data_IF_805780876573
#
_entry.id   IF_805780876573
#
_cell.length_a   1.000
_cell.length_b   1.000
_cell.length_c   1.000
_cell.angle_alpha   90.00
_cell.angle_beta   90.00
_cell.angle_gamma   90.00
#
_symmetry.space_group_name_H-M   'P 1'
#
loop_
_entity.id
_entity.type
_entity.pdbx_description
1 polymer ?
#
# COMPACT_ATOMS: atom_id res chain seq x y z
N UNK A 1 -5.46 4.62 -0.66
CA UNK A 1 -4.29 3.43 -0.78
C UNK A 1 -4.85 3.16 -2.16
N UNK A 2 -3.64 1.99 -2.78
CA UNK A 2 -4.37 1.46 -4.16
C UNK A 2 -3.97 0.23 -4.01
N UNK A 3 -4.71 -0.84 -4.82
CA UNK A 3 -4.02 -1.79 -5.11
C UNK A 3 -2.49 -1.82 -6.10
N UNK A 4 -2.03 -2.65 -5.96
CA UNK A 4 -0.83 -2.80 -6.85
C UNK A 4 -0.55 -4.31 -7.34
N UNK A 5 -0.39 -4.77 -8.30
CA UNK A 5 0.15 -6.26 -8.61
C UNK A 5 1.26 -6.09 -9.64
N UNK A 6 2.10 -6.87 -10.37
CA UNK A 6 2.94 -7.37 -11.13
C UNK A 6 2.68 -6.70 -12.40
N UNK A 7 3.33 -5.91 -12.83
CA UNK A 7 3.37 -5.56 -14.53
C UNK A 7 3.36 -6.19 -15.39
N UNK A 8 4.74 -7.59 -15.01
CA UNK A 8 5.23 -8.79 -15.76
C UNK A 8 3.87 -10.11 -15.61
N UNK A 9 3.65 -9.94 -14.99
CA UNK A 9 2.96 -11.70 -14.76
C UNK A 9 1.95 -11.73 -14.12
N UNK A 10 0.94 -11.32 -15.06
CA UNK A 10 -0.76 -11.00 -14.18
C UNK A 10 -1.09 -12.15 -13.92
N UNK A 11 -1.29 -12.18 -11.93
CA UNK A 11 -2.58 -13.74 -11.82
C UNK A 11 -3.83 -13.16 -12.09
N UNK A 12 -4.45 -13.86 -12.77
CA UNK A 12 -5.89 -13.92 -13.26
C UNK A 12 -6.77 -14.12 -12.17
N UNK A 13 -6.72 -13.53 -10.71
CA UNK A 13 -7.54 -13.19 -9.72
C UNK A 13 -8.78 -12.53 -9.59
N UNK A 14 -10.08 -13.14 -9.83
CA UNK A 14 -11.44 -12.37 -9.70
C UNK A 14 -12.05 -12.76 -8.48
N UNK A 15 -13.02 -11.47 -8.34
CA UNK A 15 -13.50 -12.28 -6.91
C UNK A 15 -15.07 -13.28 -7.28
N UNK A 16 -14.84 -13.57 -8.71
CA UNK A 16 -16.25 -14.00 -9.17
C UNK A 16 -15.46 -15.65 -9.26
N UNK A 17 -14.44 -15.77 -8.87
CA UNK A 17 -14.00 -17.34 -8.91
C UNK A 17 -13.72 -18.00 -7.61
N UNK A 18 -14.41 -17.23 -6.65
CA UNK A 18 -14.46 -17.91 -4.70
C UNK A 18 -13.05 -18.07 -4.53
N UNK A 19 -11.84 -17.90 -5.36
CA UNK A 19 -10.73 -18.48 -4.71
C UNK A 19 -10.04 -17.10 -3.30
N UNK A 20 -9.67 -17.45 -2.27
CA UNK A 20 -9.31 -16.64 -1.76
C UNK A 20 -7.62 -15.62 -1.86
N UNK A 21 -8.34 -14.19 -1.85
CA UNK A 21 -7.19 -12.83 -2.27
C UNK A 21 -5.71 -13.48 -1.99
N UNK A 22 -4.95 -13.88 -2.86
CA UNK A 22 -3.07 -13.94 -2.42
C UNK A 22 -2.75 -12.38 -1.47
N UNK A 23 -2.62 -12.02 -0.35
CA UNK A 23 -1.96 -10.96 -0.30
C UNK A 23 -0.69 -10.63 0.13
N UNK A 24 -0.29 -9.65 -0.17
CA UNK A 24 1.41 -9.54 -0.17
C UNK A 24 1.29 -8.08 1.00
N UNK A 25 1.99 -8.39 2.44
CA UNK A 25 1.67 -7.19 3.52
C UNK A 25 2.41 -7.07 4.25
N UNK A 26 3.19 -6.42 4.53
CA UNK A 26 4.22 -6.12 5.94
C UNK A 26 3.51 -6.72 6.87
N UNK A 27 5.07 -6.78 7.58
CA UNK A 27 4.71 -8.17 8.88
C UNK A 27 3.94 -6.68 10.24
N UNK A 28 3.03 -7.45 10.03
CA UNK A 28 2.14 -6.81 11.32
C UNK A 28 3.01 -6.28 13.16
N UNK A 29 2.59 -5.30 13.73
CA UNK A 29 1.49 -4.50 13.22
C UNK A 29 1.56 -3.72 11.72
N UNK A 30 1.10 -3.14 10.97
CA UNK A 30 0.87 -2.70 10.06
C UNK A 30 -0.40 -2.14 9.37
N UNK A 31 -0.98 -0.84 9.52
CA UNK A 31 -2.32 0.02 9.24
C UNK A 31 -2.37 -0.12 7.62
N UNK A 32 -1.24 -0.43 6.77
CA UNK A 32 -1.84 -0.90 5.30
C UNK A 32 -2.45 -2.45 5.00
N UNK A 33 -1.66 -3.17 5.97
CA UNK A 33 -2.40 -4.20 5.83
C UNK A 33 -4.02 -4.32 6.93
N UNK A 34 -3.84 -3.82 8.19
CA UNK A 34 -5.23 -3.86 8.56
C UNK A 34 -6.12 -3.31 8.00
N UNK A 35 -6.18 -2.31 7.11
CA UNK A 35 -7.27 -1.55 6.49
C UNK A 35 -7.22 -2.42 5.07
N UNK A 36 -6.52 -2.96 4.68
CA UNK A 36 -6.43 -4.11 3.39
C UNK A 36 -7.48 -4.80 4.03
N UNK A 37 -7.15 -5.99 4.74
CA UNK A 37 -7.95 -7.06 5.48
C UNK A 37 -9.08 -6.30 5.51
N UNK A 38 -9.32 -5.57 6.38
CA UNK A 38 -10.81 -4.71 7.39
C UNK A 38 -12.05 -4.66 6.20
N UNK A 39 -10.97 -4.34 4.65
CA UNK A 39 -12.20 -3.77 3.71
C UNK A 39 -12.45 -4.99 2.87
N UNK A 40 -11.48 -5.98 3.45
CA UNK A 40 -12.21 -7.32 2.17
C UNK A 40 -12.55 -8.16 2.86
N UNK A 41 -12.71 -8.11 4.26
CA UNK A 41 -13.64 -8.92 5.64
C UNK A 41 -14.98 -8.06 5.26
N UNK A 42 -14.98 -6.48 5.41
CA UNK A 42 -16.10 -5.93 5.09
C UNK A 42 -17.15 -6.65 3.72
N UNK A 43 -16.02 -6.27 2.69
CA UNK A 43 -16.65 -7.03 1.44
C UNK A 43 -16.98 -9.00 1.10
N UNK A 44 -16.83 -9.34 1.92
CA UNK A 44 -16.94 -11.05 2.39
C UNK A 44 -16.22 -11.17 1.19
N UNK A 45 -15.24 -10.99 0.73
CA UNK A 45 -13.70 -11.39 -0.53
C UNK A 45 -13.14 -12.46 1.00
N UNK A 46 -12.74 -13.75 0.55
CA UNK A 46 -11.91 -14.67 0.91
C UNK A 46 -10.20 -14.01 0.83
N UNK A 47 -9.38 -14.39 1.84
CA UNK A 47 -8.01 -14.04 1.31
C UNK A 47 -7.01 -14.70 1.95
N UNK A 48 -5.90 -14.94 1.76
CA UNK A 48 -4.87 -15.15 2.49
C UNK A 48 -3.69 -14.40 2.50
N UNK A 49 -2.71 -14.37 3.75
CA UNK A 49 -1.61 -13.82 3.36
C UNK A 49 -0.75 -14.99 2.58
N UNK A 50 -0.45 -14.50 1.53
CA UNK A 50 0.70 -15.54 0.01
C UNK A 50 1.92 -14.99 0.96
N UNK A 51 2.38 -13.65 1.67
CA UNK A 51 4.11 -13.30 1.75
C UNK A 51 3.92 -12.13 2.46
N UNK A 52 4.74 -11.97 3.54
CA UNK A 52 5.31 -10.84 4.35
C UNK A 52 6.41 -10.43 3.73
N UNK A 53 6.64 -9.13 4.43
CA UNK A 53 8.39 -8.81 4.61
C UNK A 53 8.10 -7.16 5.47
N UNK A 54 9.58 -7.41 6.05
CA UNK A 54 9.54 -5.83 6.52
C UNK A 54 9.97 -5.01 5.80
N UNK A 55 10.56 -5.20 4.13
CA UNK A 55 11.22 -4.41 3.16
C UNK A 55 10.11 -3.85 2.11
N UNK A 56 10.45 -2.80 1.79
CA UNK A 56 9.33 -2.03 0.91
C UNK A 56 10.00 -3.01 -0.40
N UNK A 57 11.20 -3.35 -0.39
CA UNK A 57 11.67 -3.55 -1.88
C UNK A 57 11.75 -5.38 -1.97
N UNK A 58 11.60 -5.86 -0.31
CA UNK A 58 10.80 -7.42 -0.30
C UNK A 58 9.72 -7.64 -0.87
N UNK A 59 8.62 -6.35 -0.49
CA UNK A 59 7.20 -6.83 -0.87
C UNK A 59 7.21 -6.39 -2.42
N UNK A 60 7.71 -5.40 -3.07
CA UNK A 60 7.70 -5.44 -4.40
C UNK A 60 8.26 -6.53 -5.16
N UNK A 61 9.47 -6.59 -4.97
CA UNK A 61 10.13 -7.85 -5.27
C UNK A 61 8.99 -9.15 -5.91
N UNK A 62 8.25 -9.85 -4.52
CA UNK A 62 7.45 -10.59 -4.35
C UNK A 62 6.04 -10.26 -4.82
N UNK A 63 5.62 -9.24 -5.05
CA UNK A 63 4.83 -8.41 -6.10
C UNK A 63 4.93 -8.82 -7.86
N UNK A 64 6.19 -8.24 -7.91
CA UNK A 64 6.88 -8.14 -9.26
C UNK A 64 6.80 -9.65 -9.78
N UNK A 65 7.36 -10.72 -9.31
CA UNK A 65 7.51 -11.90 -9.15
C UNK A 65 5.76 -12.61 -9.49
N UNK A 66 4.78 -12.34 -9.19
CA UNK A 66 3.70 -12.69 -9.12
C UNK A 66 3.07 -13.40 -7.94
N UNK A 67 3.61 -13.66 -6.73
CA UNK A 67 3.15 -14.01 -5.44
C UNK A 67 1.34 -13.27 -4.74
N UNK A 68 1.29 -12.63 -5.51
CA UNK A 68 0.35 -12.15 -4.70
C UNK A 68 -0.04 -10.13 -5.13
N UNK A 69 -1.42 -9.77 -4.22
CA UNK A 69 -1.19 -8.20 -4.67
C UNK A 69 -0.50 -7.76 -3.28
N UNK A 70 -0.36 -6.61 -3.69
CA UNK A 70 -0.05 -5.73 -2.34
C UNK A 70 -0.57 -4.16 -2.38
N UNK A 71 -0.91 -3.45 -0.78
CA UNK A 71 -1.44 -2.51 -0.47
C UNK A 71 -0.51 -1.25 -0.43
N UNK A 72 -0.73 -0.28 -1.14
CA UNK A 72 0.17 1.13 -1.17
C UNK A 72 -0.20 2.12 -1.34
N UNK A 73 0.42 3.09 -1.54
CA UNK A 73 0.05 4.82 -2.28
C UNK A 73 0.80 4.01 -3.94
N UNK A 74 0.37 4.99 -4.86
CA UNK A 74 0.67 5.45 -5.63
C UNK A 74 1.89 6.20 -5.65
N UNK A 75 2.29 6.98 -4.82
CA UNK A 75 3.68 7.56 -4.70
C UNK A 75 4.38 6.20 -4.30
N UNK A 76 5.54 6.57 -4.87
CA UNK A 76 6.88 5.55 -5.20
C UNK A 76 6.35 4.12 -5.35
N UNK A 77 5.30 4.02 -6.31
CA UNK A 77 5.38 2.63 -7.14
C UNK A 77 7.05 2.07 -8.06
N UNK A 78 6.81 0.63 -7.93
CA UNK A 78 8.34 0.58 -8.34
C UNK A 78 8.00 -0.19 -9.32
N UNK A 79 9.04 -0.07 -10.04
CA UNK A 79 9.47 -0.67 -11.64
C UNK A 79 8.83 -2.33 -11.25
N UNK A 80 8.44 -2.75 -12.60
CA UNK A 80 7.58 -4.19 -12.49
C UNK A 80 6.34 -4.34 -11.76
N UNK A 81 5.78 -3.34 -11.00
CA UNK A 81 4.39 -3.27 -10.34
C UNK A 81 3.69 -2.27 -11.29
N UNK A 82 2.22 -2.41 -11.14
CA UNK A 82 1.59 -1.94 -11.51
C UNK A 82 0.07 -1.80 -10.49
N UNK A 83 -0.65 -0.23 -10.18
CA UNK A 83 -2.05 -0.15 -9.95
C UNK A 83 -2.87 -0.83 -10.58
N UNK A 84 -3.80 -1.86 -9.66
CA UNK A 84 -4.87 -2.42 -10.34
C UNK A 84 -6.17 -1.51 -10.76
N UNK A 85 -7.15 -2.57 -11.78
CA UNK A 85 -8.27 -1.23 -11.62
C UNK A 85 -9.13 -2.51 -10.74
N UNK A 86 -9.71 -1.71 -9.84
CA UNK A 86 -10.35 -2.39 -8.80
C UNK A 86 -12.06 -2.95 -9.38
N UNK A 87 -12.18 -2.55 -10.41
CA UNK A 87 -13.77 -2.52 -10.86
C UNK A 87 -13.52 -4.43 -11.81
N UNK A 88 -12.42 -4.12 -12.28
CA UNK A 88 -12.45 -5.31 -13.43
C UNK A 88 -12.11 -6.65 -12.72
N UNK A 89 -11.60 -6.84 -11.47
CA UNK A 89 -11.36 -7.52 -10.27
C UNK A 89 -12.56 -7.66 -9.09
N UNK A 90 -13.34 -6.91 -8.97
CA UNK A 90 -13.91 -6.69 -7.73
C UNK A 90 -13.78 -6.50 -6.66
N UNK A 91 -12.33 -6.06 -6.41
CA UNK A 91 -11.86 -5.91 -5.32
C UNK A 91 -12.25 -4.13 -4.64
N UNK A 92 -12.89 -4.22 -3.30
CA UNK A 92 -12.99 -3.20 -2.70
C UNK A 92 -11.91 -1.79 -2.75
N UNK A 93 -12.87 -0.26 -2.65
CA UNK A 93 -12.07 0.69 -2.90
C UNK A 93 -11.87 0.52 -1.20
N UNK A 94 -10.18 1.66 -0.82
CA UNK A 94 -9.29 1.46 0.14
C UNK A 94 -9.41 2.70 0.90
N UNK A 95 -9.64 3.20 1.99
CA UNK A 95 -9.43 3.84 2.21
C UNK A 95 -8.50 5.20 1.90
N UNK A 96 -8.27 6.57 2.31
CA UNK A 96 -6.91 7.27 2.32
C UNK A 96 -5.87 6.77 3.56
N UNK A 97 -4.73 7.22 3.91
CA UNK A 97 -4.02 6.81 4.85
C UNK A 97 -3.13 8.29 5.05
N UNK A 98 -3.32 8.95 6.57
CA UNK A 98 -2.67 9.98 6.17
C UNK A 98 -1.19 9.72 6.48
N UNK A 99 -0.21 10.78 5.81
CA UNK A 99 1.00 11.22 6.14
C UNK A 99 1.22 12.14 6.89
N UNK A 100 1.45 11.81 7.91
CA UNK A 100 2.24 13.16 9.06
C UNK A 100 3.82 12.83 9.40
N UNK A 101 3.96 14.57 9.83
CA UNK A 101 5.08 14.92 10.26
C UNK A 101 5.51 14.98 11.47
N UNK A 102 5.91 14.01 12.21
CA UNK A 102 6.84 13.86 14.09
C UNK A 102 7.92 14.93 14.23
N UNK A 103 7.57 15.65 14.81
CA UNK A 103 8.64 16.87 15.39
C UNK A 103 8.49 16.34 16.89
N UNK A 104 9.88 16.15 17.86
CA UNK A 104 10.29 16.81 18.71
C UNK A 104 9.69 17.79 19.66
N UNK A 105 8.70 18.48 20.29
CA UNK A 105 7.92 19.78 20.32
C UNK A 105 8.78 20.29 21.63
N UNK A 106 9.22 19.59 22.63
CA UNK A 106 10.09 19.86 23.86
C UNK A 106 11.06 21.00 23.63
N UNK A 107 11.70 21.16 22.76
CA UNK A 107 12.56 22.19 22.81
C UNK A 107 12.81 22.85 21.14
N UNK A 108 11.60 23.81 20.67
CA UNK A 108 11.57 24.49 19.29
C UNK A 108 12.46 24.89 19.02
N UNK A 109 13.21 24.39 18.06
CA UNK A 109 14.54 25.17 17.10
C UNK A 109 14.15 25.48 15.52
N UNK A 110 14.02 26.78 15.80
CA UNK A 110 14.19 28.00 14.39
C UNK A 110 14.60 26.97 13.21
N UNK A 111 15.48 26.13 12.98
CA UNK A 111 16.11 25.17 11.98
C UNK A 111 15.70 24.03 11.45
N UNK A 112 15.04 23.61 12.90
CA UNK A 112 13.99 22.47 12.52
C UNK A 112 12.75 22.40 12.44
N UNK A 113 11.98 24.22 13.04
CA UNK A 113 10.95 24.97 12.19
C UNK A 113 11.04 24.97 10.58
N UNK A 114 11.80 25.58 10.28
CA UNK A 114 12.49 25.45 8.70
C UNK A 114 12.48 24.30 8.15
N UNK A 115 13.25 23.55 8.30
CA UNK A 115 13.38 21.97 7.99
C UNK A 115 11.75 21.70 7.71
N UNK A 116 11.34 21.45 8.71
CA UNK A 116 9.64 21.07 8.72
C UNK A 116 8.58 22.15 7.48
N UNK A 117 8.79 22.67 7.90
CA UNK A 117 7.88 23.55 6.33
C UNK A 117 8.62 23.08 5.35
N UNK A 118 9.67 23.47 5.24
CA UNK A 118 10.33 22.47 3.55
C UNK A 118 10.01 21.09 3.06
N UNK A 119 10.08 20.25 3.85
CA UNK A 119 9.76 19.29 3.65
C UNK A 119 8.05 19.07 4.09
N UNK A 120 7.49 19.48 4.33
CA UNK A 120 5.48 20.15 4.10
C UNK A 120 5.46 20.48 2.57
N UNK A 121 5.96 21.69 2.52
CA UNK A 121 6.24 21.97 0.82
C UNK A 121 6.97 21.10 -0.38
N UNK A 122 7.65 20.41 0.29
CA UNK A 122 7.91 19.47 -0.88
C UNK A 122 7.11 18.65 -0.71
N UNK A 123 6.76 18.03 -0.27
CA UNK A 123 5.77 16.84 -0.30
C UNK A 123 4.27 17.15 -0.77
N UNK A 124 3.67 18.65 -0.55
CA UNK A 124 2.78 18.93 -0.97
C UNK A 124 2.79 18.95 -2.52
N UNK A 125 4.08 19.66 -3.10
CA UNK A 125 4.20 19.54 -4.39
C UNK A 125 3.99 18.07 -5.23
N UNK A 126 4.45 17.50 -4.37
CA UNK A 126 4.26 15.88 -5.23
C UNK A 126 2.94 15.43 -5.03
N UNK A 127 2.02 15.83 -4.55
CA UNK A 127 1.09 14.82 -3.85
C UNK A 127 -0.51 15.81 -4.36
N UNK A 128 -0.07 16.94 -4.71
CA UNK A 128 -1.32 17.82 -5.79
C UNK A 128 -1.89 17.42 -6.83
#
# INVERSE_FOLDING_TARGET
>A
MQWIGSSHRYLDWRVESGNPLPVIAFDAPCPFHSKATDALNLAGIPWHLSFTSSSLNGLSAATEAGLGYTIRTALGLQSGTELLNIEDRGLPALPSIALTLHRHEANPNPLTERLSSMVVQAIRSEIA
#
